data_IF_372989025572
#
_entry.id   IF_372989025572
#
_cell.length_a   1.000
_cell.length_b   1.000
_cell.length_c   1.000
_cell.angle_alpha   90.00
_cell.angle_beta   90.00
_cell.angle_gamma   90.00
#
_symmetry.space_group_name_H-M   'P 1'
#
loop_
_entity.id
_entity.type
_entity.pdbx_description
1 polymer ?
#
# COMPACT_ATOMS: atom_id res chain seq x y z
N UNK A 1 6.21 43.06 1.91
CA UNK A 1 5.84 42.48 3.04
C UNK A 1 5.77 41.18 1.67
N UNK A 2 6.72 40.57 2.71
CA UNK A 2 6.95 39.20 2.21
C UNK A 2 5.32 38.16 2.49
N UNK A 3 4.70 38.04 1.48
CA UNK A 3 3.38 37.33 1.86
C UNK A 3 3.81 35.98 2.24
N UNK A 4 3.55 35.70 3.25
CA UNK A 4 3.69 34.05 3.93
C UNK A 4 2.39 33.76 2.88
N UNK A 5 3.03 32.35 2.19
CA UNK A 5 2.41 31.30 1.63
C UNK A 5 1.13 30.94 2.12
N UNK A 6 0.17 30.63 2.15
CA UNK A 6 -1.46 30.48 2.76
C UNK A 6 -0.40 28.95 2.62
N UNK A 7 -0.85 28.34 4.37
CA UNK A 7 -0.24 27.00 4.59
C UNK A 7 -1.33 25.78 4.22
N UNK A 8 -0.96 25.25 3.37
CA UNK A 8 -1.60 23.87 2.77
C UNK A 8 -2.05 22.92 3.24
N UNK A 9 -3.42 22.44 3.80
CA UNK A 9 -3.98 21.85 4.46
C UNK A 9 -4.18 20.37 4.01
N UNK A 10 -4.53 19.75 4.68
CA UNK A 10 -4.84 18.14 4.03
C UNK A 10 -6.18 18.20 4.06
N UNK A 11 -6.54 17.94 2.50
CA UNK A 11 -7.75 17.78 2.16
C UNK A 11 -8.69 16.33 3.02
N UNK A 12 -9.81 15.89 3.66
CA UNK A 12 -10.01 14.73 4.20
C UNK A 12 -11.34 14.56 3.47
N UNK A 13 -12.00 13.70 2.85
CA UNK A 13 -12.84 13.19 2.67
C UNK A 13 -13.56 12.07 3.33
N UNK A 14 -14.76 12.14 3.44
CA UNK A 14 -15.29 10.80 4.50
C UNK A 14 -15.85 9.95 3.41
N UNK A 15 -15.58 8.63 4.14
CA UNK A 15 -15.32 7.46 3.46
C UNK A 15 -16.95 7.05 2.96
N UNK A 16 -17.96 7.69 3.75
CA UNK A 16 -19.59 7.78 3.25
C UNK A 16 -19.79 8.52 1.81
N UNK A 17 -18.89 9.77 1.65
CA UNK A 17 -18.77 10.29 0.40
C UNK A 17 -18.01 9.70 -0.31
N UNK A 18 -17.60 8.47 -0.59
CA UNK A 18 -16.72 7.59 -1.39
C UNK A 18 -17.84 6.72 -1.49
N UNK A 19 -18.23 6.16 -0.77
CA UNK A 19 -19.66 5.23 -1.28
C UNK A 19 -20.93 6.10 -2.00
N UNK A 20 -21.10 6.97 -2.33
CA UNK A 20 -21.64 7.89 -2.58
C UNK A 20 -21.77 8.21 -3.92
N UNK A 21 -22.76 6.90 -5.31
CA UNK A 21 -22.04 7.29 -6.59
C UNK A 21 -22.65 8.52 -7.39
N UNK A 22 -23.66 9.44 -6.67
CA UNK A 22 -24.37 10.58 -6.90
C UNK A 22 -23.33 11.62 -6.53
N UNK A 23 -22.34 11.41 -5.49
CA UNK A 23 -21.43 12.56 -5.16
C UNK A 23 -20.24 13.22 -5.94
N UNK A 24 -20.58 14.58 -6.92
CA UNK A 24 -19.20 15.09 -7.06
C UNK A 24 -17.89 15.15 -6.05
N UNK A 25 -16.90 14.47 -6.54
CA UNK A 25 -15.58 14.56 -5.28
C UNK A 25 -14.38 15.37 -6.43
N UNK A 26 -14.73 15.63 -7.33
CA UNK A 26 -13.67 16.20 -8.54
C UNK A 26 -13.18 17.34 -7.35
N UNK A 27 -13.75 18.84 -6.71
CA UNK A 27 -13.27 19.76 -6.95
C UNK A 27 -12.66 19.66 -5.67
N UNK A 28 -13.15 18.35 -4.62
CA UNK A 28 -12.06 18.35 -3.19
C UNK A 28 -10.90 17.33 -3.58
N UNK A 29 -11.17 16.34 -4.70
CA UNK A 29 -10.18 15.53 -5.31
C UNK A 29 -8.84 17.10 -5.98
N UNK A 30 -9.06 17.77 -6.38
CA UNK A 30 -8.21 18.69 -6.80
C UNK A 30 -8.23 19.88 -6.28
N UNK A 31 -8.51 20.14 -5.15
CA UNK A 31 -7.74 21.02 -3.81
C UNK A 31 -7.21 20.28 -3.03
N UNK A 32 -6.67 18.71 -3.35
CA UNK A 32 -5.82 17.86 -2.33
C UNK A 32 -4.39 17.86 -3.53
N UNK A 33 -4.79 17.45 -4.88
CA UNK A 33 -3.57 17.13 -5.58
C UNK A 33 -3.06 17.99 -6.57
N UNK A 34 -4.26 19.12 -6.91
CA UNK A 34 -3.85 20.34 -7.84
C UNK A 34 -2.76 21.02 -7.45
N UNK A 35 -2.23 22.25 -8.25
CA UNK A 35 -1.28 22.73 -8.11
C UNK A 35 -0.85 23.56 -6.61
N UNK A 36 -2.28 23.82 -5.76
CA UNK A 36 -2.19 24.46 -4.91
C UNK A 36 -2.56 23.45 -3.50
N UNK A 37 -2.54 22.51 -3.99
CA UNK A 37 -2.64 21.07 -3.18
C UNK A 37 -1.44 20.53 -2.52
N UNK A 38 -1.08 19.54 -1.04
CA UNK A 38 -0.25 19.19 -0.69
C UNK A 38 0.00 18.18 -1.60
N UNK A 39 -0.67 17.52 -2.63
CA UNK A 39 -0.20 16.15 -3.29
C UNK A 39 -1.20 15.10 -2.60
N UNK A 40 -2.06 15.26 -1.55
CA UNK A 40 -2.15 14.05 -1.04
C UNK A 40 -3.91 14.33 -0.47
N UNK A 41 -4.56 13.18 -0.30
CA UNK A 41 -5.78 13.42 0.64
C UNK A 41 -6.04 12.41 1.31
N UNK A 42 -6.72 12.88 2.40
CA UNK A 42 -6.87 11.78 3.77
C UNK A 42 -8.41 11.52 3.49
N UNK A 43 -8.12 10.08 3.73
CA UNK A 43 -9.65 9.56 3.56
C UNK A 43 -10.28 9.35 5.66
N UNK A 44 -11.61 9.77 5.70
CA UNK A 44 -11.88 9.78 7.79
C UNK A 44 -13.42 8.50 7.38
N UNK A 45 -12.87 8.15 8.71
CA UNK A 45 -14.01 7.21 9.38
C UNK A 45 -14.30 5.80 8.65
N UNK A 46 -13.54 5.58 8.10
CA UNK A 46 -13.22 3.79 7.54
C UNK A 46 -13.64 3.22 8.21
N UNK A 47 -15.21 2.36 8.02
CA UNK A 47 -15.55 1.82 8.94
C UNK A 47 -14.74 0.59 9.21
N UNK A 48 -14.30 -0.11 10.78
CA UNK A 48 -13.11 -0.74 10.97
C UNK A 48 -11.68 -1.22 10.44
N UNK A 49 -11.87 0.12 10.09
CA UNK A 49 -10.36 0.09 10.05
C UNK A 49 -9.13 0.53 11.41
N UNK A 50 -9.69 1.14 12.12
CA UNK A 50 -8.87 1.05 13.51
C UNK A 50 -8.90 0.08 13.85
N UNK A 51 -9.62 -0.93 14.15
CA UNK A 51 -9.35 -2.27 14.97
C UNK A 51 -8.67 -3.29 14.07
N UNK A 52 -8.20 -2.66 12.35
CA UNK A 52 -7.95 -3.57 11.52
C UNK A 52 -6.46 -3.23 11.54
N UNK A 53 -6.08 -1.65 11.71
CA UNK A 53 -4.78 -0.97 12.35
C UNK A 53 -4.08 -1.54 13.11
N UNK A 54 -4.79 -1.43 14.54
CA UNK A 54 -4.38 -1.95 15.45
C UNK A 54 -3.94 -3.46 15.40
N UNK A 55 -4.74 -4.15 15.16
CA UNK A 55 -4.32 -5.83 14.66
C UNK A 55 -3.08 -6.13 13.88
N UNK A 56 -2.73 -4.92 13.03
CA UNK A 56 -1.74 -5.42 12.00
C UNK A 56 -0.48 -4.83 12.46
N UNK A 57 -0.64 -3.66 12.83
CA UNK A 57 0.67 -2.82 13.74
C UNK A 57 1.16 -4.18 14.62
N UNK A 58 0.29 -4.89 15.84
CA UNK A 58 1.02 -5.48 16.53
C UNK A 58 1.59 -6.81 15.63
N UNK A 59 1.18 -7.32 14.53
CA UNK A 59 2.02 -8.07 13.77
C UNK A 59 3.44 -7.50 13.39
N UNK A 60 3.49 -6.78 12.88
CA UNK A 60 4.86 -6.01 12.21
C UNK A 60 6.00 -6.16 13.06
N UNK A 61 6.40 -6.31 14.55
CA UNK A 61 7.67 -6.46 15.45
C UNK A 61 7.31 -8.08 15.07
N UNK A 62 6.30 -8.61 15.19
CA UNK A 62 6.10 -10.44 15.08
C UNK A 62 6.98 -10.65 14.27
N UNK A 63 6.72 -10.44 13.03
CA UNK A 63 7.26 -10.51 11.20
C UNK A 63 8.83 -10.43 11.39
N UNK A 64 9.19 -9.13 11.88
CA UNK A 64 10.14 -8.65 12.30
C UNK A 64 11.61 -9.09 12.94
N UNK A 65 10.95 -10.27 13.91
CA UNK A 65 11.78 -10.85 15.03
C UNK A 65 11.44 -12.59 14.73
N UNK A 66 11.50 -13.03 13.28
CA UNK A 66 10.96 -14.24 13.04
C UNK A 66 12.21 -14.83 12.26
N UNK A 67 12.33 -15.88 12.88
CA UNK A 67 13.89 -16.48 12.95
C UNK A 67 14.58 -16.50 11.26
N UNK A 68 15.40 -16.17 11.48
CA UNK A 68 16.09 -15.78 10.07
C UNK A 68 16.45 -16.07 9.08
N UNK A 69 16.19 -17.75 8.97
CA UNK A 69 15.84 -19.13 8.45
C UNK A 69 14.31 -18.80 7.59
N UNK A 70 13.59 -18.47 8.92
CA UNK A 70 12.14 -18.07 8.39
C UNK A 70 11.89 -17.26 6.94
N UNK A 71 12.23 -15.81 7.53
CA UNK A 71 12.46 -14.52 7.30
C UNK A 71 12.97 -15.43 5.45
N UNK A 72 14.16 -15.42 5.38
CA UNK A 72 14.77 -15.63 4.22
C UNK A 72 14.00 -16.71 3.44
N UNK A 73 13.05 -17.41 3.72
CA UNK A 73 12.59 -18.20 2.92
C UNK A 73 11.22 -17.21 2.74
N UNK A 74 10.61 -16.13 2.80
CA UNK A 74 9.65 -15.18 2.65
C UNK A 74 10.26 -14.13 1.74
N UNK A 75 11.93 -14.22 1.71
CA UNK A 75 11.97 -13.23 0.61
C UNK A 75 11.72 -13.21 -0.80
N UNK A 76 11.65 -12.62 -2.01
CA UNK A 76 11.15 -12.71 -3.25
C UNK A 76 12.17 -11.85 -4.16
N UNK A 77 13.25 -12.21 -4.47
CA UNK A 77 14.16 -11.98 -5.30
C UNK A 77 13.95 -11.36 -7.17
N UNK A 78 12.88 -11.97 -7.10
CA UNK A 78 12.55 -12.49 -8.74
C UNK A 78 10.94 -11.14 -8.79
N UNK A 79 10.87 -10.56 -7.79
CA UNK A 79 9.29 -9.48 -7.77
C UNK A 79 10.81 -8.47 -7.39
N UNK A 80 11.96 -8.37 -7.45
CA UNK A 80 13.00 -7.11 -6.65
C UNK A 80 12.39 -6.70 -5.37
N UNK A 81 12.18 -7.79 -4.11
CA UNK A 81 12.05 -7.78 -3.03
C UNK A 81 10.19 -6.75 -2.84
N UNK A 82 9.57 -7.32 -3.69
CA UNK A 82 7.92 -6.23 -3.39
C UNK A 82 7.22 -7.17 -3.30
N UNK A 83 7.75 -8.80 -3.04
CA UNK A 83 6.34 -9.75 -1.89
C UNK A 83 7.67 -10.38 -0.81
N UNK A 84 6.68 -10.67 0.03
CA UNK A 84 7.08 -11.55 1.61
C UNK A 84 8.16 -10.27 2.46
N UNK A 85 9.44 -10.83 2.58
CA UNK A 85 10.02 -9.89 3.88
C UNK A 85 11.49 -9.53 2.99
N UNK A 86 11.79 -8.10 3.08
CA UNK A 86 12.71 -7.35 2.71
C UNK A 86 13.20 -6.47 3.74
N UNK A 87 14.81 -6.41 3.86
CA UNK A 87 15.47 -5.68 4.63
C UNK A 87 16.79 -5.84 4.44
N UNK A 88 17.34 -4.43 4.06
CA UNK A 88 18.53 -4.12 3.95
C UNK A 88 18.64 -4.26 2.24
N UNK A 89 17.53 -4.42 1.39
CA UNK A 89 17.63 -4.46 -0.05
C UNK A 89 18.28 -3.29 -0.84
N UNK A 90 17.42 -2.34 -0.21
CA UNK A 90 17.73 -0.96 -1.07
C UNK A 90 18.38 0.30 -1.10
N UNK A 91 19.28 0.46 -1.84
CA UNK A 91 20.57 1.06 -1.32
C UNK A 91 20.24 2.26 -1.60
N UNK A 92 20.74 3.51 -0.84
CA UNK A 92 20.46 5.01 -0.78
C UNK A 92 21.55 5.41 -2.19
N UNK A 93 21.52 6.90 -2.59
CA UNK A 93 22.41 7.18 -3.22
C UNK A 93 23.75 7.63 -2.98
N UNK A 94 24.09 7.66 -1.68
CA UNK A 94 25.38 7.46 -0.76
C UNK A 94 25.91 6.32 -0.89
N UNK A 95 25.34 5.40 -2.03
CA UNK A 95 25.81 4.38 -1.80
C UNK A 95 25.53 3.03 -0.87
N UNK A 96 24.97 3.21 0.66
CA UNK A 96 24.99 2.66 1.77
C UNK A 96 23.60 1.56 1.50
N UNK A 97 23.37 0.69 2.29
CA UNK A 97 22.14 0.03 2.44
C UNK A 97 21.54 0.14 3.28
N UNK A 98 20.04 0.55 3.14
CA UNK A 98 19.39 0.93 4.12
C UNK A 98 18.67 -0.65 4.85
N UNK A 99 19.91 -0.33 5.93
CA UNK A 99 19.45 -1.46 6.95
C UNK A 99 18.70 -1.22 8.19
N UNK A 100 18.06 0.01 8.37
CA UNK A 100 17.25 0.36 9.40
C UNK A 100 15.60 0.13 8.93
N UNK A 101 15.65 -0.78 8.11
CA UNK A 101 14.39 -0.31 7.38
C UNK A 101 14.20 -2.08 6.99
N UNK A 102 13.47 -2.65 7.74
CA UNK A 102 12.48 -4.16 7.21
C UNK A 102 11.20 -3.52 6.94
N UNK A 103 10.60 -4.56 6.15
CA UNK A 103 8.90 -4.53 5.23
C UNK A 103 9.18 -5.40 4.87
N UNK A 104 7.51 -5.83 5.07
CA UNK A 104 6.86 -7.24 4.30
C UNK A 104 5.80 -6.78 3.49
N UNK A 105 5.45 -7.12 2.04
CA UNK A 105 4.76 -6.98 1.39
C UNK A 105 4.01 -7.75 0.99
N UNK A 106 2.71 -7.61 0.97
CA UNK A 106 1.31 -8.71 0.30
C UNK A 106 0.40 -7.97 -0.34
N UNK A 107 -0.15 -8.36 -1.80
CA UNK A 107 -1.45 -7.87 -2.32
C UNK A 107 -2.13 -8.04 -1.19
N UNK A 108 -3.26 -6.99 -1.14
CA UNK A 108 -4.29 -7.04 -0.02
C UNK A 108 -5.20 -7.50 -0.92
N UNK A 109 -5.27 -7.55 -2.00
CA UNK A 109 -6.64 -7.40 -2.77
C UNK A 109 -6.93 -8.94 -2.74
N UNK A 110 -5.51 -9.73 -3.60
CA UNK A 110 -5.33 -10.67 -4.50
C UNK A 110 -4.38 -11.78 -3.83
N UNK A 111 -4.76 -13.20 -3.46
CA UNK A 111 -3.11 -13.82 -3.22
C UNK A 111 -2.36 -14.18 -4.09
N UNK A 112 -3.23 -14.40 -5.21
CA UNK A 112 -2.76 -14.92 -6.70
C UNK A 112 -3.07 -13.73 -7.80
N UNK A 113 -2.24 -12.85 -7.84
CA UNK A 113 -2.94 -11.42 -8.59
C UNK A 113 -2.92 -11.78 -10.38
N UNK A 114 -2.38 -12.49 -10.77
CA UNK A 114 -2.38 -13.30 -11.96
C UNK A 114 -1.29 -14.76 -12.67
N UNK A 115 -2.03 -15.24 -12.81
CA UNK A 115 -1.37 -16.71 -13.75
C UNK A 115 -0.90 -16.73 -15.23
N UNK A 116 -0.89 -14.91 -15.64
CA UNK A 116 -0.73 -15.07 -16.71
C UNK A 116 1.23 -14.76 -16.85
N UNK A 117 1.68 -15.76 -17.71
CA UNK A 117 3.32 -15.62 -17.64
C UNK A 117 3.76 -14.49 -18.43
N UNK A 118 3.08 -13.99 -19.39
CA UNK A 118 3.61 -12.55 -20.05
C UNK A 118 3.47 -11.45 -19.09
N UNK A 119 2.40 -11.48 -17.80
CA UNK A 119 1.83 -10.49 -17.08
C UNK A 119 3.52 -10.69 -15.60
N UNK A 120 3.50 -11.70 -15.21
CA UNK A 120 4.57 -12.15 -14.60
C UNK A 120 5.83 -11.53 -14.77
N UNK A 121 6.06 -12.01 -16.22
CA UNK A 121 7.59 -11.74 -16.67
C UNK A 121 7.64 -10.17 -16.56
N UNK A 122 6.55 -9.23 -17.16
CA UNK A 122 6.67 -7.52 -17.40
C UNK A 122 6.34 -6.57 -16.46
N UNK A 123 5.72 -7.65 -15.41
CA UNK A 123 5.47 -6.84 -14.21
C UNK A 123 5.70 -7.82 -12.59
N UNK A 124 6.46 -8.26 -12.40
CA UNK A 124 7.03 -9.19 -11.59
C UNK A 124 6.98 -8.86 -10.04
N UNK A 125 6.89 -6.86 -9.72
CA UNK A 125 7.03 -6.33 -8.71
C UNK A 125 5.78 -6.46 -8.36
N UNK A 126 4.09 -6.60 -9.08
CA UNK A 126 3.17 -6.81 -9.05
C UNK A 126 2.34 -8.19 -9.01
N UNK A 127 2.50 -8.43 -9.66
CA UNK A 127 1.44 -9.92 -10.57
C UNK A 127 2.11 -10.89 -9.78
N UNK A 128 3.04 -10.82 -8.55
CA UNK A 128 3.24 -12.05 -8.22
C UNK A 128 2.57 -13.22 -7.34
N UNK A 129 2.53 -13.86 -6.86
CA UNK A 129 1.37 -14.48 -5.95
C UNK A 129 2.43 -14.33 -4.13
N UNK A 130 1.45 -13.99 -3.26
CA UNK A 130 1.79 -13.61 -1.99
C UNK A 130 2.42 -14.97 -1.33
N UNK A 131 3.80 -14.28 -0.20
CA UNK A 131 4.36 -15.55 0.43
C UNK A 131 4.10 -15.06 1.97
N UNK A 132 3.78 -16.08 2.35
CA UNK A 132 2.91 -16.10 3.76
C UNK A 132 3.92 -17.32 5.06
N UNK A 133 4.11 -16.28 6.20
CA UNK A 133 4.63 -17.47 7.26
C UNK A 133 3.31 -18.44 7.67
N UNK A 134 2.94 -19.26 6.80
CA UNK A 134 1.61 -20.14 7.14
C UNK A 134 2.40 -20.52 8.55
N UNK A 135 3.27 -21.02 8.55
CA UNK A 135 3.77 -22.28 9.88
C UNK A 135 4.36 -21.45 11.04
N UNK A 136 4.68 -20.03 10.79
CA UNK A 136 5.36 -19.19 12.09
C UNK A 136 4.66 -18.32 12.67
N UNK A 137 3.58 -17.51 11.75
CA UNK A 137 2.87 -16.03 11.91
C UNK A 137 1.19 -16.46 10.66
N UNK A 138 0.33 -17.60 11.08
CA UNK A 138 -0.40 -17.78 10.22
C UNK A 138 -1.47 -16.30 10.34
N UNK A 139 -1.50 -15.83 11.57
CA UNK A 139 -2.52 -14.71 11.24
C UNK A 139 -2.22 -13.12 10.85
N UNK A 140 -0.73 -13.22 9.96
CA UNK A 140 -0.56 -12.27 9.11
C UNK A 140 -1.22 -12.21 7.82
N UNK A 141 -1.42 -13.13 7.26
CA UNK A 141 -2.67 -13.53 5.94
C UNK A 141 -3.90 -13.20 6.38
N UNK A 142 -4.41 -13.42 7.20
CA UNK A 142 -5.98 -12.65 7.70
C UNK A 142 -6.02 -11.48 8.36
N UNK A 143 -4.42 -11.09 8.92
CA UNK A 143 -4.34 -9.88 9.26
C UNK A 143 -4.32 -8.34 8.00
N UNK A 144 -3.12 -9.00 6.94
CA UNK A 144 -3.11 -8.14 5.84
C UNK A 144 -4.62 -8.93 4.00
N UNK A 145 -5.22 -9.59 4.26
CA UNK A 145 -6.30 -9.76 3.45
C UNK A 145 -7.87 -9.57 3.65
N UNK A 146 -7.79 -8.61 5.22
CA UNK A 146 -8.97 -8.51 5.52
C UNK A 146 -9.71 -7.18 4.63
N UNK A 147 -10.46 -7.80 4.06
CA UNK A 147 -11.59 -7.07 2.95
C UNK A 147 -12.16 -5.51 2.98
N UNK A 148 -11.60 -5.45 4.35
CA UNK A 148 -11.94 -3.94 4.91
C UNK A 148 -10.62 -2.72 3.89
N UNK A 149 -9.73 -3.33 4.40
CA UNK A 149 -8.63 -2.86 3.74
C UNK A 149 -8.37 -2.88 1.79
N UNK A 150 -8.81 -3.75 1.30
CA UNK A 150 -9.17 -3.69 -0.01
C UNK A 150 -10.18 -2.30 -0.63
N UNK A 151 -10.94 -2.61 0.51
CA UNK A 151 -12.12 -1.54 -0.43
C UNK A 151 -11.32 0.11 -0.73
N UNK A 152 -10.63 0.77 0.42
CA UNK A 152 -10.12 1.93 0.10
C UNK A 152 -9.07 1.77 -1.14
N UNK A 153 -8.40 0.62 -1.32
CA UNK A 153 -7.46 0.78 -2.72
C UNK A 153 -8.51 0.50 -3.84
N UNK A 154 -9.51 -0.49 -4.11
CA UNK A 154 -10.18 -0.19 -4.99
C UNK A 154 -10.92 1.38 -5.63
N UNK A 155 -11.01 1.91 -4.50
CA UNK A 155 -12.03 3.42 -4.79
C UNK A 155 -10.90 4.29 -5.38
N UNK A 156 -9.71 4.32 -4.74
CA UNK A 156 -8.46 5.36 -5.39
C UNK A 156 -7.54 4.77 -7.17
N UNK A 157 -7.85 3.21 -7.32
CA UNK A 157 -7.78 2.71 -8.12
C UNK A 157 -8.65 2.98 -9.50
N UNK A 158 -10.01 3.21 -9.31
CA UNK A 158 -11.32 3.35 -10.62
C UNK A 158 -11.05 5.20 -10.91
N UNK A 159 -10.67 5.68 -9.46
CA UNK A 159 -10.51 7.32 -10.24
C UNK A 159 -9.49 7.17 -11.23
N UNK A 160 -7.95 6.61 -11.05
CA UNK A 160 -6.84 6.45 -11.96
C UNK A 160 -6.97 5.86 -13.33
N UNK A 161 -7.77 5.02 -13.56
CA UNK A 161 -7.88 4.56 -15.00
C UNK A 161 -8.63 5.29 -16.02
N UNK A 162 -9.18 6.47 -15.13
CA UNK A 162 -9.40 7.58 -16.07
C UNK A 162 -8.36 8.93 -16.78
N UNK A 163 -7.12 8.51 -16.57
CA UNK A 163 -6.23 9.90 -17.29
C UNK A 163 -5.34 8.44 -17.90
N UNK A 164 -5.66 7.70 -18.62
CA UNK A 164 -4.44 7.03 -19.31
C UNK A 164 -4.55 6.92 -20.93
N UNK A 165 -5.24 8.54 -21.31
CA UNK A 165 -5.01 8.47 -22.75
C UNK A 165 -4.43 9.65 -22.99
N UNK A 166 -2.97 9.73 -23.03
CA UNK A 166 -2.01 10.60 -23.84
C UNK A 166 -0.63 10.24 -24.35
N UNK A 167 -0.57 9.85 -25.03
CA UNK A 167 0.75 9.08 -25.89
C UNK A 167 1.96 9.47 -25.27
#
# INVERSE_FOLDING_TARGET
>A
MEQRPASARVVTIPFADLEDRGKDLNGVIGDGFGRQGLGIVSIADVPGYPELRKRLLRLAPRVANLPEEVKKGLEDPNSRYNFGWSHGKQKFESGKFDTFKGSYFANPLFDVPTTDDVLLTRFPSYCRPNIWPNDDLPELQTGLLARKLCHLQHIVREEHYFSGDLL
#
